data_IF_750889167187
#
_entry.id   IF_750889167187
#
_cell.length_a   1.000
_cell.length_b   1.000
_cell.length_c   1.000
_cell.angle_alpha   90.00
_cell.angle_beta   90.00
_cell.angle_gamma   90.00
#
_symmetry.space_group_name_H-M   'P 1'
#
loop_
_entity.id
_entity.type
_entity.pdbx_description
1 polymer ?
#
# COMPACT_ATOMS: atom_id res chain seq x y z
N UNK A 1 26.49 20.79 -22.63
CA UNK A 1 25.99 19.78 -22.34
C UNK A 1 25.01 20.83 -21.25
N UNK A 2 23.89 20.24 -21.57
CA UNK A 2 22.62 20.65 -20.14
C UNK A 2 22.50 19.60 -19.28
N UNK A 3 22.99 19.98 -18.26
CA UNK A 3 22.22 19.41 -16.93
C UNK A 3 21.14 19.81 -16.71
N UNK A 4 20.13 18.64 -17.48
CA UNK A 4 19.00 19.59 -16.66
C UNK A 4 18.56 19.00 -15.13
N UNK A 5 18.33 19.69 -14.16
CA UNK A 5 18.45 18.83 -13.18
C UNK A 5 16.79 18.50 -12.42
N UNK A 6 16.06 18.80 -13.39
CA UNK A 6 14.13 18.22 -13.17
C UNK A 6 14.21 16.72 -14.31
N UNK A 7 15.56 16.21 -14.61
CA UNK A 7 15.23 14.84 -15.26
C UNK A 7 15.00 14.29 -15.00
N UNK A 8 14.11 13.14 -14.57
CA UNK A 8 14.17 11.87 -13.95
C UNK A 8 14.19 10.59 -14.93
N UNK A 9 15.49 10.21 -14.25
CA UNK A 9 16.01 9.20 -15.22
C UNK A 9 15.22 8.27 -14.70
N UNK A 10 14.90 6.94 -15.22
CA UNK A 10 14.25 5.84 -14.59
C UNK A 10 15.68 4.82 -14.22
N UNK A 11 15.08 3.55 -13.53
CA UNK A 11 15.89 2.35 -13.34
C UNK A 11 16.76 2.14 -13.69
N UNK A 12 15.89 1.79 -15.46
CA UNK A 12 16.36 1.44 -16.81
C UNK A 12 17.39 2.37 -17.61
N UNK A 13 17.33 3.58 -17.21
CA UNK A 13 18.36 4.48 -17.75
C UNK A 13 19.77 4.32 -17.40
N UNK A 14 19.75 3.98 -15.87
CA UNK A 14 21.01 4.07 -15.30
C UNK A 14 21.22 2.45 -15.25
N UNK A 15 21.02 1.44 -15.55
CA UNK A 15 20.97 0.00 -16.12
C UNK A 15 21.76 -0.09 -17.25
N UNK A 16 21.54 1.15 -18.05
CA UNK A 16 21.79 0.96 -19.20
C UNK A 16 23.08 2.06 -19.70
N UNK A 17 22.73 2.57 -18.63
CA UNK A 17 24.55 3.79 -18.27
C UNK A 17 25.04 2.50 -17.85
N UNK A 18 25.33 1.60 -16.68
CA UNK A 18 26.16 0.91 -16.32
C UNK A 18 26.76 -0.23 -17.36
N UNK A 19 26.15 -0.43 -18.17
CA UNK A 19 26.12 -1.54 -19.19
C UNK A 19 27.16 -0.21 -20.43
N UNK A 20 26.80 0.34 -20.59
CA UNK A 20 27.64 1.54 -21.12
C UNK A 20 29.09 1.90 -20.91
N UNK A 21 29.66 1.93 -19.69
CA UNK A 21 30.20 2.13 -18.45
C UNK A 21 31.16 0.67 -18.16
N UNK A 22 30.53 -0.14 -18.34
CA UNK A 22 31.23 -1.32 -17.98
C UNK A 22 32.19 -1.60 -19.58
N UNK A 23 31.16 -1.44 -20.59
CA UNK A 23 31.59 -1.61 -21.87
C UNK A 23 33.06 -0.46 -21.96
N UNK A 24 33.16 0.61 -21.59
CA UNK A 24 33.92 1.65 -21.76
C UNK A 24 35.11 0.71 -20.53
N UNK A 25 35.22 0.54 -19.53
CA UNK A 25 36.70 -0.35 -18.64
C UNK A 25 36.61 -1.35 -19.16
N UNK A 26 35.70 -2.11 -20.25
CA UNK A 26 36.56 -3.33 -20.73
C UNK A 26 37.49 -2.95 -22.07
N UNK A 27 37.18 -1.83 -22.47
CA UNK A 27 38.51 -1.08 -23.37
C UNK A 27 39.53 -0.31 -23.11
N UNK A 28 39.15 0.23 -21.60
CA UNK A 28 40.30 1.47 -21.18
C UNK A 28 40.95 1.09 -19.79
N UNK A 29 40.61 -0.13 -19.24
CA UNK A 29 40.52 -0.35 -18.29
C UNK A 29 40.03 0.06 -17.08
N UNK A 30 41.13 -0.10 -15.39
CA UNK A 30 40.10 0.59 -14.48
C UNK A 30 40.09 2.34 -14.13
N UNK A 31 40.69 3.07 -14.97
CA UNK A 31 40.26 4.48 -14.49
C UNK A 31 38.29 4.60 -14.58
N UNK A 32 37.54 3.72 -14.93
CA UNK A 32 36.52 4.22 -14.85
C UNK A 32 35.64 3.51 -13.95
N UNK A 33 36.18 2.39 -13.46
CA UNK A 33 35.75 1.60 -11.80
C UNK A 33 34.75 2.89 -11.24
N UNK A 34 35.32 3.59 -11.16
CA UNK A 34 34.49 4.52 -9.67
C UNK A 34 33.29 5.45 -10.48
N UNK A 35 32.94 5.24 -11.57
CA UNK A 35 31.70 5.72 -12.24
C UNK A 35 30.82 4.85 -12.63
N UNK A 36 31.52 3.80 -12.63
CA UNK A 36 30.55 2.26 -12.48
C UNK A 36 29.71 2.12 -11.04
N UNK A 37 30.83 2.28 -10.15
CA UNK A 37 30.24 2.42 -8.30
C UNK A 37 29.03 3.19 -8.24
N UNK A 38 29.36 4.68 -8.45
CA UNK A 38 28.00 5.48 -8.19
C UNK A 38 27.47 5.46 -8.73
N UNK A 39 26.99 4.54 -10.21
CA UNK A 39 25.76 4.12 -10.73
C UNK A 39 25.00 3.09 -9.91
N UNK A 40 26.04 1.95 -9.33
CA UNK A 40 25.23 0.60 -8.69
C UNK A 40 24.67 1.18 -7.54
N UNK A 41 25.81 2.27 -6.69
CA UNK A 41 25.15 3.19 -5.50
C UNK A 41 24.12 3.75 -5.54
N UNK A 42 23.82 4.67 -6.18
CA UNK A 42 22.43 5.12 -6.72
C UNK A 42 21.23 4.49 -7.05
N UNK A 43 21.52 3.30 -7.45
CA UNK A 43 20.55 2.17 -8.19
C UNK A 43 19.43 1.81 -7.16
N UNK A 44 20.91 1.32 -6.17
CA UNK A 44 20.59 0.87 -4.79
C UNK A 44 19.82 1.82 -3.83
N UNK A 45 20.36 2.78 -3.95
CA UNK A 45 19.49 4.04 -3.07
C UNK A 45 18.25 4.00 -3.54
N UNK A 46 18.59 4.12 -5.22
CA UNK A 46 16.49 4.30 -5.25
C UNK A 46 15.61 3.08 -4.99
N UNK A 47 16.12 1.84 -5.30
CA UNK A 47 15.44 0.84 -5.32
C UNK A 47 15.32 0.64 -3.72
N UNK A 48 15.95 1.08 -2.45
CA UNK A 48 15.91 0.98 -1.16
C UNK A 48 14.78 1.83 -0.31
N UNK A 49 14.76 3.32 -1.62
CA UNK A 49 13.37 4.29 -1.04
C UNK A 49 12.57 3.72 -1.07
N UNK A 50 12.40 3.20 -2.93
CA UNK A 50 11.10 2.82 -3.47
C UNK A 50 10.34 1.47 -2.38
N UNK A 51 11.05 0.85 -1.56
CA UNK A 51 11.07 -0.62 -1.01
C UNK A 51 10.35 -0.04 0.51
N UNK A 52 11.12 0.71 0.72
CA UNK A 52 10.34 1.70 2.01
C UNK A 52 8.96 2.29 2.21
N UNK A 53 8.99 2.87 0.80
CA UNK A 53 7.87 3.51 0.55
C UNK A 53 6.91 2.51 0.44
N UNK A 54 6.90 1.81 -0.58
CA UNK A 54 5.93 0.46 -0.59
C UNK A 54 5.61 -0.38 0.78
N UNK A 55 6.26 -0.40 1.37
CA UNK A 55 6.16 -0.75 2.78
C UNK A 55 5.13 0.54 4.28
N UNK A 56 5.26 0.88 3.46
CA UNK A 56 4.92 2.09 4.50
C UNK A 56 3.30 1.99 3.86
N UNK A 57 3.31 2.38 2.62
CA UNK A 57 2.19 2.74 2.20
C UNK A 57 0.96 1.23 2.09
N UNK A 58 1.68 0.14 2.09
CA UNK A 58 1.25 -1.03 2.25
C UNK A 58 0.50 -1.13 3.79
N UNK A 59 1.61 -0.64 4.70
CA UNK A 59 1.32 -1.18 6.28
C UNK A 59 -0.11 0.22 6.95
N UNK A 60 -0.31 1.55 5.84
CA UNK A 60 -0.88 2.45 5.96
C UNK A 60 -2.33 2.02 4.96
N UNK A 61 -2.47 1.35 4.00
CA UNK A 61 -3.31 0.52 3.87
C UNK A 61 -4.21 -0.40 4.25
N UNK A 62 -3.83 -1.58 4.63
CA UNK A 62 -4.28 -2.47 5.88
C UNK A 62 -4.46 -2.09 7.18
N UNK A 63 -4.03 -0.66 7.64
CA UNK A 63 -4.68 -0.14 8.95
C UNK A 63 -5.98 0.57 8.45
N UNK A 64 -5.94 1.29 7.11
CA UNK A 64 -7.12 2.00 6.97
C UNK A 64 -8.26 0.59 6.33
N UNK A 65 -8.15 -0.23 6.07
CA UNK A 65 -9.23 -1.39 5.43
C UNK A 65 -9.63 -2.25 6.64
N UNK A 66 -9.08 -2.16 7.97
CA UNK A 66 -9.52 -2.58 9.09
C UNK A 66 -10.63 -1.39 9.60
N UNK A 67 -10.05 -0.16 9.82
CA UNK A 67 -11.38 0.81 9.68
C UNK A 67 -12.89 0.93 9.15
N UNK A 68 -12.73 0.65 7.82
CA UNK A 68 -13.76 0.72 7.01
C UNK A 68 -15.22 -0.61 7.61
N UNK A 69 -14.35 -1.45 8.11
CA UNK A 69 -15.31 -2.38 8.52
C UNK A 69 -16.18 -2.42 9.95
N UNK A 70 -15.53 -1.20 10.27
CA UNK A 70 -16.71 -1.06 12.15
C UNK A 70 -16.99 0.39 12.12
N UNK A 71 -18.60 0.15 11.21
CA UNK A 71 -19.34 1.46 11.78
C UNK A 71 -20.15 0.69 12.47
N UNK A 72 -20.58 0.88 13.92
CA UNK A 72 -21.35 0.15 14.65
C UNK A 72 -22.84 1.57 14.09
N UNK A 73 -23.01 1.18 13.55
CA UNK A 73 -24.61 1.90 13.29
C UNK A 73 -25.64 0.60 13.00
N UNK A 74 -25.65 -0.32 13.72
CA UNK A 74 -26.31 -0.92 13.78
C UNK A 74 -27.70 -0.68 14.83
N UNK A 75 -28.48 0.81 14.72
CA UNK A 75 -29.77 0.58 15.06
C UNK A 75 -30.22 -0.91 15.50
N UNK A 76 -30.38 -1.39 16.76
CA UNK A 76 -31.71 -2.62 16.76
C UNK A 76 -32.71 -2.50 15.89
N UNK A 77 -33.02 -3.54 15.18
CA UNK A 77 -34.16 -3.68 14.53
C UNK A 77 -35.61 -2.81 15.58
N UNK A 78 -36.06 -2.25 15.69
CA UNK A 78 -37.21 -1.76 15.91
C UNK A 78 -38.46 -2.19 16.10
N UNK A 79 -38.88 -3.17 16.58
CA UNK A 79 -40.30 -4.43 16.29
C UNK A 79 -41.31 -3.36 16.44
N UNK A 80 -41.98 -3.29 15.37
CA UNK A 80 -43.23 -2.53 15.83
C UNK A 80 -44.32 -3.03 16.04
N UNK A 81 -45.04 -3.43 17.19
CA UNK A 81 -45.70 -4.27 17.87
C UNK A 81 -46.73 -4.77 16.88
N UNK A 82 -47.25 -6.05 16.73
CA UNK A 82 -48.06 -6.56 16.33
C UNK A 82 -49.44 -6.02 16.82
N UNK A 83 -49.93 -4.93 15.72
CA UNK A 83 -51.75 -4.74 15.92
C UNK A 83 -52.44 -5.58 15.44
N UNK A 84 -53.15 -5.95 16.63
CA UNK A 84 -54.29 -7.28 16.45
C UNK A 84 -54.99 -7.17 17.78
N UNK A 85 -56.06 -6.53 17.25
CA UNK A 85 -57.78 -5.96 18.34
C UNK A 85 -57.45 -6.84 19.83
N UNK A 86 -57.93 -5.92 20.29
CA UNK A 86 -58.82 -6.49 22.02
C UNK A 86 -60.18 -7.05 21.30
N UNK A 87 -60.32 -8.10 21.89
CA UNK A 87 -61.56 -8.66 22.74
C UNK A 87 -61.41 -9.69 23.64
N UNK A 88 -61.54 -9.12 24.90
CA UNK A 88 -62.48 -9.89 25.86
C UNK A 88 -61.23 -10.39 27.03
N UNK A 89 -60.99 -10.00 28.21
CA UNK A 89 -59.51 -10.26 28.96
C UNK A 89 -59.71 -11.71 29.64
N UNK A 90 -58.80 -12.48 29.76
CA UNK A 90 -58.50 -13.52 29.98
C UNK A 90 -57.13 -14.03 29.99
N UNK A 91 -56.28 -13.89 31.26
CA UNK A 91 -54.53 -14.31 31.16
C UNK A 91 -54.97 -15.32 31.72
N UNK A 92 -54.15 -16.19 30.67
CA UNK A 92 -54.17 -17.91 31.22
C UNK A 92 -52.44 -18.42 30.76
N UNK A 93 -51.85 -17.94 31.61
CA UNK A 93 -50.05 -18.83 31.59
C UNK A 93 -50.48 -20.32 31.34
N UNK A 94 -50.39 -20.91 30.23
CA UNK A 94 -50.23 -22.34 30.43
C UNK A 94 -48.15 -22.96 30.65
N UNK A 95 -47.84 -22.74 31.71
CA UNK A 95 -46.73 -23.70 32.22
C UNK A 95 -46.99 -25.00 32.08
N UNK A 96 -45.73 -25.79 32.50
CA UNK A 96 -45.97 -27.28 32.46
C UNK A 96 -46.25 -27.75 33.61
N UNK A 97 -46.81 -28.93 33.21
CA UNK A 97 -47.01 -30.32 34.51
C UNK A 97 -48.39 -30.77 34.60
#
# INVERSE_FOLDING_TARGET
MQFDPKRSYSDDDIERAMATVARVIELHGEAYWPILERLEAELESRRARSARLARHLKRFALAQGRRRIASPRGRPPCDPAPCAHEVDGSCQTTGPY
#
